data_IF_220646425716
#
_entry.id   IF_220646425716
#
_cell.length_a   1.000
_cell.length_b   1.000
_cell.length_c   1.000
_cell.angle_alpha   90.00
_cell.angle_beta   90.00
_cell.angle_gamma   90.00
#
_symmetry.space_group_name_H-M   'P 1'
#
loop_
_entity.id
_entity.type
_entity.pdbx_description
1 polymer ?
#
# COMPACT_ATOMS: atom_id res chain seq x y z
N UNK A 1 4.32 -11.79 -11.79
CA UNK A 1 3.46 -10.66 -11.51
C UNK A 1 2.17 -11.02 -11.33
N UNK A 2 1.15 -11.70 -10.40
CA UNK A 2 0.21 -11.95 -10.19
C UNK A 2 -1.28 -10.84 -11.30
N UNK A 3 -0.51 -9.67 -11.28
CA UNK A 3 -1.43 -8.75 -11.73
C UNK A 3 -1.23 -7.43 -12.21
N UNK A 4 0.39 -7.31 -12.87
CA UNK A 4 1.09 -6.90 -14.00
C UNK A 4 1.03 -4.86 -13.36
N UNK A 5 1.08 -4.82 -11.86
CA UNK A 5 1.64 -3.65 -11.14
C UNK A 5 2.55 -2.97 -11.91
N UNK A 6 2.28 -1.83 -12.07
CA UNK A 6 3.75 -0.63 -12.52
C UNK A 6 4.08 -0.36 -11.13
N UNK A 7 5.05 -0.84 -10.56
CA UNK A 7 5.71 -0.06 -9.26
C UNK A 7 6.36 1.04 -9.66
N UNK A 8 6.94 1.45 -9.97
CA UNK A 8 7.37 2.82 -10.99
C UNK A 8 6.85 4.03 -11.09
N UNK A 9 5.50 3.64 -11.47
CA UNK A 9 4.21 4.38 -12.08
C UNK A 9 3.43 4.65 -10.57
N UNK A 10 3.17 3.25 -9.59
CA UNK A 10 2.44 3.63 -8.61
C UNK A 10 3.41 4.80 -7.65
N UNK A 11 4.97 4.41 -7.91
CA UNK A 11 5.04 5.72 -6.94
C UNK A 11 5.24 6.90 -6.95
N UNK A 12 4.94 7.54 -8.50
CA UNK A 12 5.49 8.61 -9.32
C UNK A 12 3.79 9.15 -8.88
N UNK A 13 2.64 8.46 -9.25
CA UNK A 13 1.48 8.74 -8.83
C UNK A 13 1.37 9.58 -7.66
N UNK A 14 1.80 8.47 -5.97
CA UNK A 14 2.04 8.65 -4.87
C UNK A 14 2.83 10.26 -4.68
N UNK A 15 3.80 10.35 -5.22
CA UNK A 15 4.72 11.70 -5.34
C UNK A 15 3.71 12.86 -6.08
N UNK A 16 2.33 12.83 -6.36
CA UNK A 16 2.08 14.70 -7.11
C UNK A 16 0.91 14.51 -5.46
N UNK A 17 1.03 16.29 -6.26
CA UNK A 17 0.48 16.96 -4.47
C UNK A 17 -0.62 17.59 -5.42
N UNK A 18 -1.10 17.48 -6.82
CA UNK A 18 -1.98 18.12 -7.72
C UNK A 18 -3.22 17.91 -6.60
N UNK A 19 -3.29 16.37 -6.20
CA UNK A 19 -4.92 15.86 -5.48
C UNK A 19 -4.82 16.85 -4.22
N UNK A 20 -3.94 17.32 -3.72
CA UNK A 20 -4.10 17.58 -2.31
C UNK A 20 -4.24 18.82 -2.26
N UNK A 21 -4.23 20.15 -3.25
CA UNK A 21 -4.80 21.46 -3.60
C UNK A 21 -5.13 21.41 -4.89
N UNK A 22 -5.98 21.38 -5.78
CA UNK A 22 -6.16 21.22 -6.76
C UNK A 22 -6.28 22.89 -7.59
N UNK A 23 -6.08 23.73 -6.64
CA UNK A 23 -6.28 25.31 -6.55
C UNK A 23 -4.96 25.78 -7.00
N UNK A 24 -4.05 24.84 -6.30
CA UNK A 24 -2.79 24.96 -6.38
C UNK A 24 -1.97 26.59 -5.73
N UNK A 25 -2.92 27.07 -4.79
CA UNK A 25 -2.61 28.42 -3.87
C UNK A 25 -1.60 28.28 -2.65
N UNK A 26 -1.71 26.52 -1.97
CA UNK A 26 -1.33 26.14 -0.96
C UNK A 26 0.18 26.27 -0.95
N UNK A 27 1.45 26.63 -0.06
CA UNK A 27 2.65 26.23 0.11
C UNK A 27 2.66 25.02 0.81
N UNK A 28 3.01 24.09 0.33
CA UNK A 28 3.27 22.92 0.80
C UNK A 28 4.75 23.06 1.64
N UNK A 29 4.86 22.65 2.54
CA UNK A 29 6.28 21.46 3.36
C UNK A 29 6.06 19.89 2.94
N UNK A 30 7.24 19.40 2.27
CA UNK A 30 7.00 18.11 1.71
C UNK A 30 8.21 17.15 2.75
N UNK A 31 7.42 16.02 3.05
CA UNK A 31 8.27 14.93 4.11
C UNK A 31 8.06 14.12 3.71
N UNK A 32 9.39 13.21 3.31
CA UNK A 32 9.61 11.52 3.68
C UNK A 32 9.56 11.18 5.01
N UNK A 33 8.52 10.72 5.27
CA UNK A 33 8.42 9.79 6.58
C UNK A 33 8.50 8.16 6.29
N UNK A 34 9.44 7.60 7.21
CA UNK A 34 9.63 6.20 6.87
C UNK A 34 9.12 5.61 8.11
N UNK A 35 7.83 5.17 8.22
CA UNK A 35 7.54 4.20 9.59
C UNK A 35 7.25 2.32 9.39
N UNK A 36 7.44 1.73 9.99
CA UNK A 36 7.26 0.32 10.15
C UNK A 36 6.23 0.08 11.37
N UNK A 37 4.95 -0.75 11.11
CA UNK A 37 4.75 -1.72 11.85
C UNK A 37 4.42 -3.63 11.79
N UNK A 38 4.46 -4.33 13.04
CA UNK A 38 4.53 -5.17 12.93
C UNK A 38 3.26 -5.96 13.05
N UNK A 39 2.42 -6.46 12.34
CA UNK A 39 1.61 -7.50 12.56
C UNK A 39 0.58 -8.81 12.02
N UNK A 40 -0.21 -9.09 12.68
CA UNK A 40 -0.34 -10.71 12.40
C UNK A 40 -0.68 -10.93 10.93
N UNK A 41 -0.04 -11.96 10.32
CA UNK A 41 -0.13 -12.41 9.15
C UNK A 41 -1.77 -12.11 8.17
N UNK A 42 -3.16 -12.46 9.39
CA UNK A 42 -3.87 -12.15 8.95
C UNK A 42 -4.46 -10.77 8.48
N UNK A 43 -3.70 -9.71 9.11
CA UNK A 43 -3.82 -7.98 9.54
C UNK A 43 -3.28 -8.02 8.01
N UNK A 44 -2.21 -8.59 7.81
CA UNK A 44 -1.30 -8.97 6.40
C UNK A 44 -2.16 -8.81 5.12
N UNK A 45 -2.41 -9.96 5.50
CA UNK A 45 -3.12 -10.43 3.97
C UNK A 45 -4.48 -9.45 3.96
N UNK A 46 -5.52 -9.25 4.85
CA UNK A 46 -6.57 -8.21 4.58
C UNK A 46 -5.94 -6.91 4.20
N UNK A 47 -4.97 -6.46 4.37
CA UNK A 47 -4.51 -5.54 3.93
C UNK A 47 -4.33 -5.16 2.52
N UNK A 48 -3.77 -6.39 2.11
CA UNK A 48 -3.60 -6.75 0.90
C UNK A 48 -4.44 -6.81 0.02
N UNK A 49 -5.67 -7.47 0.51
CA UNK A 49 -7.17 -7.67 -0.36
C UNK A 49 -7.88 -6.28 -0.63
N UNK A 50 -7.25 -5.14 0.38
CA UNK A 50 -8.31 -3.79 -0.01
C UNK A 50 -7.65 -3.15 -0.79
N UNK A 51 -6.58 -4.02 -1.94
CA UNK A 51 -5.94 -3.06 -3.06
C UNK A 51 -6.73 -3.31 -4.02
N UNK A 52 -7.15 -1.64 -4.42
CA UNK A 52 -8.19 -2.06 -5.68
C UNK A 52 -7.73 -2.71 -7.13
N UNK A 53 -6.96 -3.80 -7.09
CA UNK A 53 -7.03 -4.17 -8.21
C UNK A 53 -7.49 -5.71 -7.63
N UNK A 54 -7.65 -5.65 -6.66
CA UNK A 54 -8.78 -7.17 -5.72
C UNK A 54 -10.55 -6.53 -6.20
N UNK A 55 -10.99 -5.77 -6.56
CA UNK A 55 -12.25 -5.16 -6.71
C UNK A 55 -12.49 -5.53 -8.17
N UNK A 56 -11.37 -5.86 -9.04
CA UNK A 56 -12.20 -6.17 -10.59
C UNK A 56 -11.58 -7.72 -10.66
N UNK A 57 -10.71 -8.33 -9.51
CA UNK A 57 -11.05 -9.63 -9.86
C UNK A 57 -11.80 -10.63 -9.66
N UNK A 58 -11.80 -11.95 -10.14
CA UNK A 58 -13.42 -12.59 -10.13
C UNK A 58 -12.84 -13.30 -8.63
N UNK A 59 -14.07 -13.49 -7.96
CA UNK A 59 -14.03 -13.83 -6.42
C UNK A 59 -13.00 -14.85 -6.21
N UNK A 60 -13.33 -16.27 -7.02
CA UNK A 60 -12.72 -17.51 -6.95
C UNK A 60 -10.92 -17.36 -7.37
N UNK A 61 -10.49 -16.70 -8.34
CA UNK A 61 -9.67 -16.34 -8.66
C UNK A 61 -8.62 -15.42 -7.41
N UNK A 62 -8.95 -13.96 -6.77
CA UNK A 62 -8.71 -13.84 -5.68
C UNK A 62 -8.72 -14.56 -4.31
N UNK A 63 -9.64 -15.42 -3.85
CA UNK A 63 -9.66 -16.22 -3.37
C UNK A 63 -8.39 -17.54 -3.32
N UNK A 64 -8.04 -17.93 -4.50
CA UNK A 64 -6.85 -18.63 -4.42
C UNK A 64 -5.98 -18.01 -4.63
N UNK A 65 -5.50 -16.98 -5.08
CA UNK A 65 -3.94 -16.24 -5.24
C UNK A 65 -4.03 -15.95 -3.38
N UNK A 66 -4.99 -15.21 -2.62
CA UNK A 66 -4.82 -14.73 -1.10
C UNK A 66 -4.72 -16.43 -0.57
N UNK A 67 -4.59 -17.54 -0.96
CA UNK A 67 -4.87 -18.64 -0.35
C UNK A 67 -3.17 -19.64 -0.27
N UNK A 68 -2.82 -19.38 -1.79
CA UNK A 68 -1.29 -19.36 -2.23
C UNK A 68 -0.74 -18.30 -1.05
N UNK A 69 -0.67 -17.19 -1.03
CA UNK A 69 -0.12 -16.08 -0.78
C UNK A 69 0.23 -16.33 1.01
N UNK A 70 -0.78 -17.14 1.96
CA UNK A 70 -0.94 -17.12 2.59
C UNK A 70 0.03 -18.62 3.00
N UNK A 71 0.24 -19.41 2.26
CA UNK A 71 1.47 -20.47 2.37
C UNK A 71 2.61 -19.81 2.48
N UNK A 72 2.84 -18.59 0.94
CA UNK A 72 4.02 -18.21 0.83
C UNK A 72 4.88 -17.75 2.08
N UNK A 73 3.23 -16.64 2.96
CA UNK A 73 4.36 -16.19 3.75
C UNK A 73 4.61 -16.67 5.08
N UNK A 74 3.88 -17.51 4.96
CA UNK A 74 4.20 -18.68 6.57
C UNK A 74 5.37 -18.81 6.57
N UNK A 75 6.13 -19.40 5.38
CA UNK A 75 7.44 -20.33 4.87
C UNK A 75 8.32 -19.23 5.51
N UNK A 76 8.28 -17.70 5.42
CA UNK A 76 9.30 -16.68 5.21
C UNK A 76 8.94 -15.90 6.88
N UNK A 77 7.50 -15.96 7.53
CA UNK A 77 6.87 -15.52 8.70
C UNK A 77 6.55 -16.19 9.50
N UNK A 78 7.33 -17.96 10.35
CA UNK A 78 6.64 -18.81 10.66
C UNK A 78 5.92 -18.38 12.24
N UNK A 79 6.43 -17.19 12.57
CA UNK A 79 6.05 -17.05 13.66
C UNK A 79 4.46 -16.17 13.51
N UNK A 80 4.20 -16.31 12.27
CA UNK A 80 3.21 -15.18 11.44
C UNK A 80 2.86 -14.12 12.44
N UNK A 81 3.74 -13.46 12.20
CA UNK A 81 4.14 -11.92 12.05
C UNK A 81 5.19 -11.12 11.50
N UNK A 82 4.25 -10.50 10.30
CA UNK A 82 4.50 -9.45 9.29
C UNK A 82 4.92 -8.15 9.97
N UNK A 83 6.71 -7.64 9.54
CA UNK A 83 6.82 -6.13 9.59
C UNK A 83 6.53 -5.84 8.51
N UNK A 84 5.91 -4.47 8.47
CA UNK A 84 5.49 -3.77 7.41
C UNK A 84 6.53 -2.23 7.10
N UNK A 85 7.03 -2.16 6.17
CA UNK A 85 7.48 -0.85 6.08
C UNK A 85 7.02 0.03 5.08
N UNK A 86 7.30 1.40 5.40
CA UNK A 86 6.15 1.87 4.42
C UNK A 86 6.96 3.58 4.10
N UNK A 87 6.81 4.13 3.18
CA UNK A 87 7.31 5.90 3.13
C UNK A 87 6.07 5.95 3.25
N UNK A 88 5.81 7.33 3.77
CA UNK A 88 4.96 8.47 3.61
C UNK A 88 5.28 9.46 3.11
N UNK A 89 4.89 10.30 2.13
CA UNK A 89 5.02 11.57 1.61
C UNK A 89 3.74 12.15 2.61
N UNK A 90 4.24 13.36 3.74
CA UNK A 90 3.45 14.50 4.01
C UNK A 90 3.77 15.70 3.52
N UNK A 91 2.41 16.01 2.70
CA UNK A 91 2.29 17.55 2.56
C UNK A 91 1.69 18.47 3.65
N UNK A 92 2.03 18.61 4.37
CA UNK A 92 2.02 19.91 5.34
C UNK A 92 1.78 21.55 4.86
N UNK A 93 0.64 22.27 4.59
CA UNK A 93 0.44 23.66 4.45
C UNK A 93 -0.38 24.88 5.43
N UNK A 94 -0.15 25.96 5.99
CA UNK A 94 -0.61 26.84 6.85
C UNK A 94 -2.00 27.23 6.19
N UNK A 95 -2.67 27.04 6.27
CA UNK A 95 -4.31 27.72 5.74
C UNK A 95 -3.95 29.07 5.96
N UNK A 96 -4.57 29.97 4.73
CA UNK A 96 -4.41 31.18 4.98
C UNK A 96 -5.30 31.76 6.58
#
# INVERSE_FOLDING_TARGET
>A
RAFGVDTPAEAQRAARTDRADPSGRLAFARRQVRWSRRVPLDTHLANIASHSVFLVCPPDRRTAFLAEEREHLLKVFPDGIVEETYDVLLLVAVAP
#
